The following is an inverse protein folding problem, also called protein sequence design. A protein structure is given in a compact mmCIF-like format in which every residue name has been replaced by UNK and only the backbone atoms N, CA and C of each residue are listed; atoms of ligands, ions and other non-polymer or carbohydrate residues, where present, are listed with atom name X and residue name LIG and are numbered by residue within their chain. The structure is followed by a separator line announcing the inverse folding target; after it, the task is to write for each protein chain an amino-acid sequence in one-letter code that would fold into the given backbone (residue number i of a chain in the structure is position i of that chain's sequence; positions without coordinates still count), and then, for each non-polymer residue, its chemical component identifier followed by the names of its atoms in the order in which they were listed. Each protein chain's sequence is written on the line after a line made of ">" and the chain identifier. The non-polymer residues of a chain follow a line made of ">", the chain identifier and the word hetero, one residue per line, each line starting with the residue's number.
data_IF_613467075051
#
_entry.id   IF_613467075051
#
_cell.length_a   1.000
_cell.length_b   1.000
_cell.length_c   1.000
_cell.angle_alpha   90.00
_cell.angle_beta   90.00
_cell.angle_gamma   90.00
#
_symmetry.space_group_name_H-M   'P 1'
#
loop_
_entity.id
_entity.type
_entity.pdbx_description
1 polymer ?
#
# COMPACT_ATOMS: atom_id res chain seq x y z
N UNK A 1 7.10 21.02 14.70
CA UNK A 1 6.16 20.82 14.08
C UNK A 1 5.73 19.50 13.56
N UNK A 2 3.62 19.38 13.78
CA UNK A 2 3.83 17.53 12.80
C UNK A 2 3.43 17.44 11.94
N UNK A 3 4.27 16.08 12.20
CA UNK A 3 4.35 15.53 10.41
C UNK A 3 2.88 15.14 9.82
N UNK A 4 2.70 15.52 8.71
CA UNK A 4 1.60 14.81 8.30
C UNK A 4 1.39 13.68 7.56
N UNK A 5 2.69 12.80 7.87
CA UNK A 5 2.78 11.39 7.35
C UNK A 5 2.51 10.64 8.16
N UNK A 6 2.33 9.01 7.82
CA UNK A 6 2.47 7.92 8.37
C UNK A 6 4.05 7.36 7.55
N UNK A 7 4.92 7.01 8.67
CA UNK A 7 6.06 6.23 8.34
C UNK A 7 6.42 5.10 8.82
N UNK A 8 6.14 3.97 8.09
CA UNK A 8 6.44 2.40 8.77
C UNK A 8 7.72 1.54 8.22
N UNK A 9 7.94 0.92 8.46
CA UNK A 9 8.89 0.05 8.12
C UNK A 9 9.03 -1.73 8.60
N UNK A 10 9.24 -2.53 7.44
CA UNK A 10 9.16 -4.26 7.68
C UNK A 10 9.96 -5.06 6.89
N UNK A 11 10.52 -5.75 7.62
CA UNK A 11 11.36 -6.85 6.93
C UNK A 11 10.37 -7.99 6.53
N UNK A 12 11.25 -8.42 5.12
CA UNK A 12 10.53 -9.23 4.71
C UNK A 12 11.59 -10.55 3.88
N UNK A 13 11.20 -11.77 4.46
CA UNK A 13 11.75 -12.76 4.66
C UNK A 13 11.68 -13.07 2.54
N UNK A 14 12.24 -12.20 1.62
CA UNK A 14 11.98 -12.40 0.22
C UNK A 14 12.97 -11.39 -0.29
N UNK A 15 13.32 -11.85 -1.19
CA UNK A 15 14.13 -10.30 -2.44
C UNK A 15 13.39 -9.20 -2.54
N UNK A 16 14.04 -7.70 -3.01
CA UNK A 16 13.14 -6.99 -3.35
C UNK A 16 12.39 -7.36 -4.98
N UNK A 17 12.45 -8.16 -5.78
CA UNK A 17 11.61 -8.34 -7.25
C UNK A 17 10.57 -9.45 -6.61
N UNK A 18 10.57 -10.27 -6.00
CA UNK A 18 9.85 -10.79 -5.18
C UNK A 18 8.65 -9.69 -4.61
N UNK A 19 9.13 -8.96 -3.88
CA UNK A 19 7.78 -8.16 -2.78
C UNK A 19 7.64 -7.00 -3.94
N UNK A 20 8.36 -6.52 -4.81
CA UNK A 20 7.98 -5.51 -5.64
C UNK A 20 6.83 -5.89 -6.94
N UNK A 21 6.59 -7.26 -6.77
CA UNK A 21 5.55 -8.08 -7.76
C UNK A 21 4.45 -8.38 -7.35
N UNK A 22 4.19 -7.89 -5.93
CA UNK A 22 2.83 -7.57 -4.99
C UNK A 22 2.42 -6.63 -5.27
N UNK A 23 3.17 -5.56 -6.21
CA UNK A 23 3.00 -4.12 -6.07
C UNK A 23 2.26 -4.53 -7.57
N UNK A 24 2.66 -4.87 -8.53
CA UNK A 24 2.77 -4.80 -10.27
C UNK A 24 1.96 -6.01 -10.74
N UNK A 25 1.35 -6.64 -9.84
CA UNK A 25 0.30 -8.10 -10.64
C UNK A 25 -0.90 -7.72 -9.98
N UNK A 26 -2.28 -7.93 -10.74
CA UNK A 26 -3.62 -7.27 -10.38
C UNK A 26 -3.93 -8.47 -8.74
N UNK A 27 -3.72 -9.92 -9.50
CA UNK A 27 -3.71 -10.67 -8.56
C UNK A 27 -2.92 -10.46 -7.46
N UNK A 28 -1.71 -10.40 -7.66
CA UNK A 28 -0.81 -10.27 -6.29
C UNK A 28 -1.19 -9.42 -5.37
N UNK A 29 -1.34 -8.48 -6.12
CA UNK A 29 -2.01 -6.92 -4.73
C UNK A 29 -3.22 -7.82 -4.74
N UNK A 30 -4.12 -8.09 -5.08
CA UNK A 30 -5.29 -8.73 -4.14
C UNK A 30 -5.21 -9.80 -3.47
N UNK A 31 -4.43 -10.27 -3.45
CA UNK A 31 -3.83 -11.10 -2.59
C UNK A 31 -3.20 -11.00 -0.68
N UNK A 32 -3.11 -9.56 -1.29
CA UNK A 32 -2.84 -9.19 0.47
C UNK A 32 -3.98 -7.84 0.92
N UNK A 33 -4.16 -7.30 -0.06
CA UNK A 33 -5.16 -5.92 0.12
C UNK A 33 -6.03 -5.69 -0.84
N UNK A 34 -7.42 -6.08 -0.39
CA UNK A 34 -8.75 -5.46 -1.06
C UNK A 34 -9.08 -6.92 -1.54
N UNK A 35 -10.47 -6.95 -2.48
CA UNK A 35 -11.17 -7.94 -2.87
C UNK A 35 -11.61 -7.88 -4.49
N UNK A 36 -10.98 -6.77 -4.56
CA UNK A 36 -11.70 -6.45 -6.47
C UNK A 36 -10.55 -4.94 -6.73
N UNK A 37 -10.26 -4.87 -8.09
CA UNK A 37 -9.20 -3.97 -8.18
C UNK A 37 -9.51 -3.57 -9.90
N UNK A 38 -8.93 -2.40 -10.17
CA UNK A 38 -8.60 -2.24 -11.55
C UNK A 38 -7.11 -1.53 -11.43
N UNK A 39 -6.12 -2.05 -12.20
CA UNK A 39 -4.80 -1.29 -12.24
C UNK A 39 -4.22 -1.00 -13.15
N UNK A 40 -3.44 -0.34 -14.02
CA UNK A 40 -3.01 0.13 -15.01
C UNK A 40 -1.58 0.43 -14.68
N UNK A 41 -0.72 -0.78 -14.64
CA UNK A 41 0.87 -0.26 -13.80
C UNK A 41 1.82 0.27 -14.66
N UNK A 42 1.02 1.35 -14.83
CA UNK A 42 2.14 2.45 -15.74
C UNK A 42 2.11 4.14 -14.84
N UNK A 43 3.20 4.67 -15.27
CA UNK A 43 3.37 6.12 -14.59
C UNK A 43 2.04 7.03 -14.97
N UNK A 44 1.75 7.39 -14.24
CA UNK A 44 0.37 8.20 -14.81
C UNK A 44 -1.02 7.75 -14.86
N UNK A 45 -1.10 6.52 -15.02
CA UNK A 45 -2.47 5.79 -15.24
C UNK A 45 -3.09 5.68 -13.72
N UNK A 46 -4.72 5.44 -13.53
CA UNK A 46 -5.00 5.46 -12.48
C UNK A 46 -5.65 4.07 -12.12
N UNK A 47 -6.47 3.92 -10.67
CA UNK A 47 -6.26 2.91 -10.12
C UNK A 47 -6.81 2.64 -9.23
N UNK A 48 -8.09 1.93 -9.10
CA UNK A 48 -9.50 1.95 -8.28
C UNK A 48 -9.50 0.34 -7.53
N UNK A 49 -9.32 0.00 -6.19
CA UNK A 49 -9.03 -0.94 -5.35
C UNK A 49 -10.33 -0.97 -4.21
N UNK A 50 -11.09 -1.87 -4.32
CA UNK A 50 -12.36 -1.88 -3.31
C UNK A 50 -10.81 -2.78 -1.92
N UNK A 51 -10.91 -2.00 -0.97
CA UNK A 51 -10.17 -2.51 0.37
C UNK A 51 -10.40 -3.30 1.59
N UNK A 52 -11.83 -2.92 2.08
CA UNK A 52 -12.64 -3.30 2.81
C UNK A 52 -14.31 -2.76 2.69
N UNK A 53 -15.18 -4.08 3.22
CA UNK A 53 -16.35 -3.98 2.34
C UNK A 53 -16.84 -3.53 1.14
N UNK A 54 -17.41 -1.98 1.73
CA UNK A 54 -17.46 -1.10 0.14
C UNK A 54 -17.03 -0.17 -0.24
N UNK A 55 -15.62 -0.16 0.87
CA UNK A 55 -14.66 1.26 0.62
C UNK A 55 -13.35 0.93 -0.25
N UNK A 56 -13.50 1.93 -1.28
CA UNK A 56 -13.09 2.04 -2.08
C UNK A 56 -12.40 3.07 -2.09
N UNK A 57 -10.58 2.29 -2.53
CA UNK A 57 -9.43 4.01 -2.46
C UNK A 57 -9.16 3.97 -4.09
N UNK A 58 -8.98 5.18 -3.99
CA UNK A 58 -8.63 5.35 -5.51
C UNK A 58 -7.10 6.30 -6.31
N UNK A 59 -6.75 6.48 -6.95
CA UNK A 59 -5.60 7.15 -7.30
C UNK A 59 -4.72 7.08 -8.53
N UNK A 60 -3.03 7.41 -8.65
CA UNK A 60 -2.61 7.31 -9.80
C UNK A 60 -1.15 6.80 -9.33
N UNK A 61 -0.68 6.00 -10.22
CA UNK A 61 0.41 6.07 -10.58
C UNK A 61 1.52 7.01 -10.44
N UNK A 62 2.75 7.59 -10.10
CA UNK A 62 3.18 8.38 -10.09
C UNK A 62 4.55 7.91 -10.19
N UNK A 63 4.85 6.80 -9.83
CA UNK A 63 6.65 6.24 -10.26
C UNK A 63 6.45 4.32 -10.26
N UNK A 64 7.27 4.09 -11.27
CA UNK A 64 7.23 2.54 -10.94
C UNK A 64 8.80 2.57 -11.31
N UNK A 65 9.26 2.03 -10.41
CA UNK A 65 10.78 2.17 -10.54
C UNK A 65 11.25 0.49 -10.30
N UNK A 66 10.96 -0.66 -10.81
CA UNK A 66 11.18 -1.76 -10.00
C UNK A 66 12.75 -2.20 -9.90
N UNK A 67 13.27 -3.18 -8.59
CA UNK A 67 12.57 -3.05 -8.05
C UNK A 67 12.74 -2.68 -6.68
N UNK A 68 12.95 -1.12 -6.88
CA UNK A 68 13.43 -0.10 -5.80
C UNK A 68 12.25 0.58 -5.04
N UNK A 69 11.21 0.95 -5.88
CA UNK A 69 10.30 2.23 -5.35
C UNK A 69 9.04 2.31 -6.54
N UNK A 70 8.00 2.59 -5.39
CA UNK A 70 7.16 2.85 -6.42
C UNK A 70 6.34 4.08 -5.61
N UNK A 71 5.62 5.16 -6.47
CA UNK A 71 4.77 6.06 -5.51
C UNK A 71 3.58 6.03 -6.31
N UNK A 72 2.07 6.13 -5.50
CA UNK A 72 1.14 6.26 -6.11
C UNK A 72 0.27 7.71 -5.05
N UNK A 73 -0.76 7.84 -5.49
CA UNK A 73 -1.60 8.89 -4.66
C UNK A 73 -2.89 8.06 -4.16
N UNK A 74 -3.33 8.75 -3.23
CA UNK A 74 -4.36 7.65 -2.08
C UNK A 74 -5.29 8.50 -1.92
N UNK A 75 -6.56 8.05 -1.78
CA UNK A 75 -7.98 8.91 -1.57
C UNK A 75 -9.21 7.37 -1.52
N UNK A 76 -10.36 8.01 -0.67
CA UNK A 76 -11.38 7.23 -0.45
C UNK A 76 -12.19 7.90 -1.42
N UNK A 77 -13.07 6.82 -2.19
CA UNK A 77 -13.85 7.71 -3.30
C UNK A 77 -15.34 7.70 -2.88
N UNK A 78 -15.36 7.07 -1.41
CA UNK A 78 -16.87 7.03 -0.84
C UNK A 78 -17.06 8.33 0.12
N UNK A 79 -15.91 8.60 0.25
CA UNK A 79 -16.14 9.85 1.12
C UNK A 79 -16.10 9.65 2.85
N UNK A 80 -15.98 7.78 2.77
CA UNK A 80 -15.99 7.35 4.62
C UNK A 80 -14.77 8.35 5.06
N UNK A 81 -13.89 9.23 4.56
CA UNK A 81 -12.99 9.39 5.69
C UNK A 81 -12.34 10.61 5.03
N UNK A 82 -12.03 12.05 5.55
CA UNK A 82 -11.87 13.25 4.92
C UNK A 82 -10.54 12.84 4.44
N UNK A 83 -10.47 12.07 3.30
CA UNK A 83 -9.12 11.84 2.36
C UNK A 83 -9.55 11.27 1.07
N UNK A 84 -9.46 12.64 0.45
CA UNK A 84 -10.26 12.37 -1.00
C UNK A 84 -9.00 11.72 -2.26
N UNK A 85 -9.44 11.15 -3.33
CA UNK A 85 -8.99 10.30 -4.24
C UNK A 85 -7.61 11.31 -4.97
N UNK A 86 -6.54 10.95 -4.60
CA UNK A 86 -5.74 12.07 -4.89
C UNK A 86 -4.76 13.06 -4.12
N UNK A 87 -5.69 13.33 -3.09
CA UNK A 87 -5.36 13.99 -1.69
C UNK A 87 -3.88 13.55 -1.11
N UNK A 88 -3.66 12.70 -0.93
CA UNK A 88 -2.13 12.17 -0.36
C UNK A 88 -1.74 10.99 -1.65
N UNK A 89 -0.50 10.64 -0.67
CA UNK A 89 0.83 10.17 -1.57
C UNK A 89 1.40 9.47 -0.56
N UNK A 90 1.48 7.91 -1.11
CA UNK A 90 1.83 6.84 -0.66
C UNK A 90 3.94 6.23 -1.46
N UNK A 91 4.11 6.28 -0.97
CA UNK A 91 6.27 5.55 -1.24
C UNK A 91 6.32 4.43 -0.64
N UNK A 92 6.28 3.75 -1.43
CA UNK A 92 7.26 2.22 -1.15
C UNK A 92 8.75 2.65 -1.79
N UNK A 93 9.59 1.83 -0.61
CA UNK A 93 10.44 1.91 -1.51
C UNK A 93 11.24 0.46 -0.18
N UNK A 94 11.62 -0.44 -1.61
CA UNK A 94 12.31 -1.46 -1.28
C UNK A 94 14.25 -1.43 -0.98
N UNK A 95 14.82 -1.92 0.15
CA UNK A 95 16.13 -1.67 0.20
C UNK A 95 16.79 -3.11 0.27
N UNK A 96 17.66 -3.72 -0.20
CA UNK A 96 17.69 -5.32 0.24
C UNK A 96 18.75 -5.50 1.20
N UNK A 97 18.30 -6.38 1.84
CA UNK A 97 18.93 -6.65 3.62
C UNK A 97 19.27 -8.00 3.34
N UNK A 98 20.32 -8.57 4.31
CA UNK A 98 21.02 -9.60 4.90
C UNK A 98 19.86 -10.47 4.46
N UNK A 99 18.95 -10.89 5.12
CA UNK A 99 17.50 -11.42 5.27
C UNK A 99 16.24 -11.24 4.04
N UNK A 100 16.93 -10.65 3.21
CA UNK A 100 15.57 -10.00 2.20
C UNK A 100 15.50 -8.70 1.87
N UNK A 101 14.74 -8.15 2.04
CA UNK A 101 14.28 -6.41 2.12
C UNK A 101 13.94 -6.02 2.92
N UNK A 102 14.21 -4.90 3.15
CA UNK A 102 13.44 -3.73 3.92
C UNK A 102 12.69 -2.82 3.13
N UNK A 103 11.14 -2.74 3.84
CA UNK A 103 10.09 -1.97 2.99
C UNK A 103 9.82 -0.98 4.28
N UNK A 104 10.27 -0.06 3.43
CA UNK A 104 9.52 1.31 4.30
C UNK A 104 8.47 1.86 2.90
N UNK A 105 7.37 2.21 4.34
CA UNK A 105 6.60 3.24 3.35
C UNK A 105 6.22 4.46 3.85
N UNK A 106 5.67 5.26 3.09
CA UNK A 106 5.58 6.71 3.42
C UNK A 106 4.26 7.33 3.06
N UNK A 107 3.58 7.41 4.14
CA UNK A 107 2.22 8.07 2.93
C UNK A 107 2.21 9.71 3.87
N UNK A 108 1.96 10.53 2.82
CA UNK A 108 1.89 12.03 3.01
C UNK A 108 0.51 12.75 2.99
N UNK A 109 0.74 13.62 3.62
CA UNK A 109 -0.84 14.48 3.11
C UNK A 109 -1.73 14.20 4.13
N UNK A 110 -1.95 13.34 5.15
CA UNK A 110 -2.83 13.40 5.66
C UNK A 110 -2.85 14.40 7.32
N UNK A 111 -3.23 15.53 7.33
CA UNK A 111 -3.86 16.59 7.73
C UNK A 111 -4.29 16.22 9.07
N UNK A 112 -5.23 15.74 9.21
CA UNK A 112 -6.25 14.97 10.55
C UNK A 112 -5.40 14.09 11.30
N UNK A 113 -5.28 14.30 12.73
CA UNK A 113 -4.41 12.65 13.75
C UNK A 113 -5.49 11.65 13.78
N UNK A 114 -6.26 11.67 13.39
CA UNK A 114 -7.63 10.79 13.12
C UNK A 114 -7.12 9.91 11.98
N UNK A 115 -7.11 10.77 10.43
CA UNK A 115 -6.79 9.95 9.15
C UNK A 115 -5.30 9.00 9.50
N UNK A 116 -4.11 9.92 10.11
CA UNK A 116 -3.04 9.75 9.98
C UNK A 116 -3.67 8.03 11.40
N UNK A 117 -3.37 8.34 12.11
CA UNK A 117 -4.09 7.02 13.09
C UNK A 117 -4.54 5.59 12.75
N UNK A 118 -5.66 5.87 11.94
CA UNK A 118 -6.43 5.18 10.93
C UNK A 118 -5.78 4.52 9.65
N UNK A 119 -4.96 5.30 9.02
CA UNK A 119 -4.17 4.71 8.53
C UNK A 119 -2.66 4.12 8.66
N UNK A 120 -2.30 4.50 9.79
CA UNK A 120 -1.25 3.69 10.48
C UNK A 120 -1.58 2.28 11.00
N UNK A 121 -2.32 2.13 11.30
CA UNK A 121 -3.53 0.90 11.57
C UNK A 121 -3.56 0.30 10.61
N UNK A 122 -3.94 0.52 9.50
CA UNK A 122 -4.68 -0.20 8.23
C UNK A 122 -3.39 -1.10 7.59
N UNK A 123 -2.68 0.59 7.62
CA UNK A 123 -0.49 -0.22 6.75
C UNK A 123 -0.05 -1.19 7.42
N UNK A 124 -0.28 -0.91 8.76
CA UNK A 124 0.29 -1.80 9.89
C UNK A 124 0.23 -3.27 9.44
N UNK A 125 -1.56 -3.23 9.36
CA UNK A 125 -2.11 -4.79 9.38
C UNK A 125 -1.85 -5.18 7.81
N UNK A 126 -1.71 -4.34 6.77
CA UNK A 126 -1.89 -4.83 5.36
C UNK A 126 -0.07 -5.04 4.94
N UNK A 127 0.57 -4.65 5.57
CA UNK A 127 2.16 -4.28 5.66
C UNK A 127 2.64 -6.24 5.68
N UNK A 128 2.02 -6.49 7.27
CA UNK A 128 1.70 -8.05 7.86
C UNK A 128 1.33 -8.99 6.61
N UNK A 129 0.20 -8.79 6.31
CA UNK A 129 -0.21 -9.59 5.12
C UNK A 129 0.70 -9.65 3.89
N UNK A 130 0.97 -8.56 3.24
CA UNK A 130 2.09 -8.66 2.10
C UNK A 130 3.12 -9.56 2.43
N UNK A 131 3.96 -9.33 3.64
CA UNK A 131 4.84 -9.89 4.25
C UNK A 131 4.86 -11.43 4.29
N UNK A 132 3.63 -11.93 4.96
CA UNK A 132 3.35 -13.19 4.06
C UNK A 132 2.89 -14.16 3.30
N UNK A 133 2.32 -12.99 2.79
CA UNK A 133 2.29 -13.25 0.83
C UNK A 133 3.85 -13.90 0.10
N UNK A 134 4.93 -12.44 0.10
CA UNK A 134 5.62 -12.40 -0.08
C UNK A 134 6.85 -13.49 0.15
N UNK A 135 6.53 -14.11 1.90
CA UNK A 135 6.85 -15.02 2.21
C UNK A 135 6.59 -16.79 1.62
N UNK A 136 5.86 -16.54 0.69
CA UNK A 136 5.34 -17.77 0.48
C UNK A 136 3.70 -18.22 1.00
N UNK A 137 3.59 -17.69 2.08
CA UNK A 137 2.41 -18.30 3.38
C UNK A 137 0.77 -17.76 2.70
N UNK A 138 -0.05 -17.96 3.99
CA UNK A 138 -0.97 -17.17 3.70
C UNK A 138 -1.68 -16.70 4.54
N UNK A 139 -1.89 -15.32 4.47
CA UNK A 139 -2.15 -14.46 5.26
C UNK A 139 -4.07 -15.00 5.81
N UNK A 140 -4.42 -15.79 5.13
CA UNK A 140 -5.95 -16.15 5.42
C UNK A 140 -7.09 -14.87 4.86
N UNK A 141 -8.45 -14.86 5.16
CA UNK A 141 -9.24 -14.28 5.24
C UNK A 141 -9.32 -13.07 5.59
N UNK A 142 -9.13 -11.41 4.69
CA UNK A 142 -9.05 -10.57 5.63
C UNK A 142 -10.09 -9.77 6.57
N UNK A 143 -10.50 -9.80 7.71
CA UNK A 143 -11.23 -9.46 8.08
C UNK A 143 -11.09 -8.58 9.32
N UNK A 144 -10.50 -7.06 8.44
CA UNK A 144 -10.00 -5.97 8.89
C UNK A 144 -11.49 -4.93 8.39
N UNK A 145 -11.65 -4.09 9.46
CA UNK A 145 -13.07 -3.51 9.45
C UNK A 145 -12.56 -1.95 9.11
#
# INVERSE_FOLDING_TARGET
>A
MTSERVTLERRIAARPETVFSFFTDRDKWLSWMGKDGEFTFEPGAAYRTTVTGENVAEGRFLEIDPPKRLVFTWGWADGGMPVPPGSTTVEITLEPIAEGTLLRLVHRGLTSPEARAAHKDGWTHYMERLAVRAEGGDPGPDNWM
#
